data_IF_049432879877
#
_entry.id   IF_049432879877
#
_cell.length_a   1.000
_cell.length_b   1.000
_cell.length_c   1.000
_cell.angle_alpha   90.00
_cell.angle_beta   90.00
_cell.angle_gamma   90.00
#
_symmetry.space_group_name_H-M   'P 1'
#
loop_
_entity.id
_entity.type
_entity.pdbx_description
1 polymer ?
#
# COMPACT_ATOMS: atom_id res chain seq x y z
N UNK A 1 -6.83 -12.06 -7.20
CA UNK A 1 -7.42 -11.97 -6.04
C UNK A 1 -6.37 -11.58 -4.64
N UNK A 2 -6.91 -10.56 -3.89
CA UNK A 2 -5.83 -10.65 -2.49
C UNK A 2 -6.91 -11.22 -1.33
N UNK A 3 -6.14 -11.69 -0.50
CA UNK A 3 -6.83 -12.00 0.69
C UNK A 3 -5.78 -11.76 1.99
N UNK A 4 -6.17 -11.54 2.54
CA UNK A 4 -5.75 -11.30 4.26
C UNK A 4 -6.38 -11.60 5.46
N UNK A 5 -5.67 -12.41 6.32
CA UNK A 5 -6.33 -13.01 7.17
C UNK A 5 -7.77 -14.26 6.84
N UNK A 6 -7.60 -14.32 6.01
CA UNK A 6 -8.36 -15.71 5.78
C UNK A 6 -9.81 -14.51 4.50
N UNK A 7 -9.88 -13.39 4.75
CA UNK A 7 -10.95 -12.56 4.03
C UNK A 7 -10.50 -12.08 2.82
N UNK A 8 -11.37 -12.27 1.79
CA UNK A 8 -11.57 -11.54 0.26
C UNK A 8 -11.36 -9.93 0.28
N UNK A 9 -10.23 -9.77 0.43
CA UNK A 9 -10.48 -7.89 0.68
C UNK A 9 -10.42 -7.41 -1.41
N UNK A 10 -10.06 -8.21 -2.05
CA UNK A 10 -10.54 -7.76 -3.31
C UNK A 10 -9.99 -8.51 -4.53
N UNK A 11 -10.83 -8.91 -5.41
CA UNK A 11 -11.38 -10.00 -6.50
C UNK A 11 -11.18 -9.55 -7.68
N UNK A 12 -11.40 -8.30 -8.26
CA UNK A 12 -11.45 -7.59 -9.31
C UNK A 12 -10.44 -8.03 -10.04
N UNK A 13 -10.56 -7.08 -11.21
CA UNK A 13 -9.05 -7.17 -12.28
C UNK A 13 -7.99 -5.85 -11.79
N UNK A 14 -7.10 -5.74 -12.18
CA UNK A 14 -6.08 -4.60 -11.91
C UNK A 14 -4.93 -4.57 -13.16
N UNK A 15 -4.30 -3.96 -13.26
CA UNK A 15 -3.22 -3.60 -14.26
C UNK A 15 -1.71 -4.04 -13.45
N UNK A 16 -1.00 -4.89 -14.29
CA UNK A 16 0.22 -5.64 -13.84
C UNK A 16 1.22 -5.11 -14.63
N UNK A 17 2.07 -4.64 -14.66
CA UNK A 17 3.28 -4.68 -14.88
C UNK A 17 4.43 -5.26 -14.42
N UNK A 18 5.27 -5.36 -15.42
CA UNK A 18 6.82 -6.14 -15.05
C UNK A 18 7.50 -4.90 -14.61
N UNK A 19 8.54 -5.05 -13.85
CA UNK A 19 9.41 -4.13 -13.11
C UNK A 19 10.75 -4.59 -12.85
N UNK A 20 11.78 -3.28 -12.72
CA UNK A 20 13.20 -3.90 -12.67
C UNK A 20 14.01 -3.48 -13.68
N UNK A 21 15.34 -3.26 -13.36
CA UNK A 21 16.18 -3.27 -14.62
C UNK A 21 16.99 -5.21 -15.04
N UNK A 22 17.97 -5.18 -13.95
CA UNK A 22 18.76 -6.81 -14.25
C UNK A 22 17.93 -8.02 -13.28
N UNK A 23 17.31 -7.50 -12.50
CA UNK A 23 16.04 -7.86 -11.81
C UNK A 23 14.64 -8.89 -13.09
N UNK A 24 14.58 -8.37 -13.97
CA UNK A 24 13.86 -9.09 -14.93
C UNK A 24 13.98 -10.24 -15.28
N UNK A 25 15.25 -10.78 -15.30
CA UNK A 25 15.50 -12.04 -16.07
C UNK A 25 15.25 -12.73 -14.76
N UNK A 26 15.41 -12.64 -13.19
CA UNK A 26 14.87 -13.42 -12.87
C UNK A 26 13.56 -14.25 -12.85
N UNK A 27 13.13 -14.93 -12.12
CA UNK A 27 11.99 -16.31 -12.64
C UNK A 27 10.99 -15.16 -11.42
N UNK A 28 11.49 -14.40 -10.70
CA UNK A 28 10.48 -14.05 -9.74
C UNK A 28 10.92 -12.44 -9.65
N UNK A 29 10.48 -11.96 -11.17
CA UNK A 29 10.19 -10.72 -11.40
C UNK A 29 9.37 -9.55 -10.57
N UNK A 30 9.96 -8.76 -10.56
CA UNK A 30 9.23 -7.75 -9.64
C UNK A 30 7.86 -6.99 -10.42
N UNK A 31 7.24 -6.71 -9.87
CA UNK A 31 6.05 -6.27 -10.61
C UNK A 31 4.74 -4.73 -9.82
N UNK A 32 4.61 -4.11 -10.63
CA UNK A 32 3.66 -3.29 -10.78
C UNK A 32 2.28 -3.40 -10.33
N UNK A 33 1.79 -3.07 -9.52
CA UNK A 33 0.15 -3.25 -9.58
C UNK A 33 -0.61 -1.96 -9.51
N UNK A 34 -1.35 -1.76 -10.55
CA UNK A 34 -1.84 -0.25 -11.36
C UNK A 34 -3.89 -0.56 -10.92
N UNK A 35 -4.10 0.26 -9.61
CA UNK A 35 -5.89 0.38 -9.83
C UNK A 35 -6.16 1.75 -10.60
N UNK A 36 -7.05 1.03 -12.04
CA UNK A 36 -7.32 2.22 -13.16
C UNK A 36 -8.53 1.92 -13.40
N UNK A 37 -9.19 3.05 -13.99
CA UNK A 37 -10.76 3.06 -14.06
C UNK A 37 -11.55 2.05 -15.26
N UNK A 38 -10.50 1.91 -16.31
CA UNK A 38 -10.28 0.80 -16.73
C UNK A 38 -10.44 -0.33 -16.87
N UNK A 39 -9.91 -1.00 -15.60
CA UNK A 39 -9.80 -2.68 -15.05
C UNK A 39 -10.95 -2.11 -13.72
N UNK A 40 -12.19 -1.48 -13.92
CA UNK A 40 -13.28 -1.33 -12.92
C UNK A 40 -12.95 -0.47 -11.47
N UNK A 41 -11.57 -0.38 -11.32
CA UNK A 41 -11.43 0.30 -9.65
C UNK A 41 -10.14 1.07 -10.16
N UNK A 42 -10.95 2.68 -9.60
CA UNK A 42 -9.56 2.92 -10.11
C UNK A 42 -8.68 3.13 -8.74
N UNK A 43 -9.15 3.15 -7.53
CA UNK A 43 -8.65 2.75 -6.36
C UNK A 43 -8.71 1.38 -5.45
N UNK A 44 -8.04 1.19 -4.60
CA UNK A 44 -8.17 0.56 -3.55
C UNK A 44 -8.64 1.04 -2.12
N UNK A 45 -9.33 0.98 -1.34
CA UNK A 45 -9.28 1.20 -0.04
C UNK A 45 -8.75 0.18 0.69
N UNK A 46 -7.69 0.13 1.24
CA UNK A 46 -7.14 -1.39 2.58
C UNK A 46 -6.34 -0.75 3.19
N UNK A 47 -6.16 -0.60 4.29
CA UNK A 47 -5.00 -0.47 5.26
C UNK A 47 -3.74 -1.48 5.25
N UNK A 48 -3.05 -1.63 3.92
CA UNK A 48 -1.99 -2.32 3.81
C UNK A 48 -0.87 -2.85 4.37
N UNK A 49 -0.71 -2.01 5.28
CA UNK A 49 0.95 -1.77 5.99
C UNK A 49 0.33 -1.33 7.19
N UNK A 50 1.09 -1.81 8.64
CA UNK A 50 0.44 -1.77 10.00
C UNK A 50 1.10 -0.45 10.31
N UNK A 51 0.18 0.52 10.89
CA UNK A 51 0.54 2.03 11.50
C UNK A 51 0.71 2.90 10.47
N UNK A 52 0.47 2.80 9.86
CA UNK A 52 0.26 3.76 8.48
C UNK A 52 -1.16 4.60 8.18
N UNK A 53 -0.57 5.72 7.92
CA UNK A 53 -1.98 6.83 7.63
C UNK A 53 -2.51 6.42 6.72
N UNK A 54 -2.09 5.89 5.88
CA UNK A 54 -2.73 5.95 4.09
C UNK A 54 -3.54 4.97 3.81
N UNK A 55 -4.78 4.34 3.81
CA UNK A 55 -5.65 3.37 4.12
C UNK A 55 -6.17 3.15 1.90
N UNK A 56 -5.67 4.20 1.15
CA UNK A 56 -6.41 4.03 -0.09
C UNK A 56 -5.25 4.53 -1.37
N UNK A 57 -5.21 3.66 -1.91
CA UNK A 57 -3.71 3.39 -2.82
C UNK A 57 -4.29 3.67 -4.38
N UNK A 58 -3.46 4.24 -5.45
CA UNK A 58 -3.81 3.80 -7.13
C UNK A 58 -2.99 2.91 -7.43
N UNK A 59 -1.92 2.40 -6.65
CA UNK A 59 -0.94 1.68 -6.83
C UNK A 59 0.14 0.82 -5.71
N UNK A 60 0.53 -0.34 -6.13
CA UNK A 60 1.45 -0.87 -5.30
C UNK A 60 2.80 -1.18 -6.37
N UNK A 61 3.96 -1.78 -5.43
CA UNK A 61 4.34 -2.64 -6.23
C UNK A 61 4.97 -4.01 -5.59
N UNK A 62 4.93 -5.11 -6.03
CA UNK A 62 5.75 -6.37 -5.45
C UNK A 62 7.26 -6.23 -5.70
N UNK A 63 8.10 -6.51 -4.85
CA UNK A 63 9.41 -6.91 -5.33
C UNK A 63 10.06 -7.66 -4.55
N UNK A 64 10.51 -8.53 -5.11
CA UNK A 64 11.51 -9.63 -5.21
C UNK A 64 12.62 -9.90 -4.37
N UNK A 65 13.40 -8.40 -3.47
CA UNK A 65 14.54 -8.64 -2.62
C UNK A 65 15.12 -7.51 -3.48
N UNK A 66 15.00 -7.52 -5.29
CA UNK A 66 16.58 -6.92 -6.09
C UNK A 66 17.50 -7.88 -6.28
N UNK A 67 18.57 -7.05 -5.84
CA UNK A 67 19.97 -8.07 -5.91
C UNK A 67 20.15 -8.57 -4.63
N UNK A 68 19.51 -8.99 -3.96
CA UNK A 68 19.46 -10.26 -2.16
C UNK A 68 18.38 -10.80 -2.99
N UNK A 69 17.88 -11.15 -3.87
CA UNK A 69 16.61 -11.59 -4.27
C UNK A 69 16.92 -13.40 -3.76
N UNK A 70 17.95 -13.86 -3.80
CA UNK A 70 18.75 -15.01 -3.32
C UNK A 70 19.23 -15.38 -1.83
N UNK A 71 19.25 -14.30 -1.44
CA UNK A 71 19.94 -14.65 -0.16
C UNK A 71 19.00 -14.28 0.97
N UNK A 72 18.52 -12.96 1.01
CA UNK A 72 17.67 -12.63 2.26
C UNK A 72 16.61 -11.60 1.70
N UNK A 73 15.39 -11.78 1.26
CA UNK A 73 14.21 -11.07 0.49
C UNK A 73 13.97 -9.50 0.79
N UNK A 74 13.55 -9.67 2.37
CA UNK A 74 13.27 -8.83 3.25
C UNK A 74 14.85 -7.96 4.01
N UNK A 75 15.34 -8.29 3.46
CA UNK A 75 16.93 -6.74 3.83
C UNK A 75 16.50 -5.89 3.48
N UNK A 76 15.66 -5.21 2.50
CA UNK A 76 15.81 -3.89 2.01
C UNK A 76 14.67 -3.46 2.97
N UNK A 77 13.59 -4.40 2.98
CA UNK A 77 12.23 -3.79 3.56
C UNK A 77 13.09 -3.51 5.08
N UNK A 78 13.59 -4.26 5.81
CA UNK A 78 13.86 -4.36 7.37
C UNK A 78 14.68 -3.26 7.19
N UNK A 79 15.87 -3.10 6.98
CA UNK A 79 17.06 -1.75 7.24
C UNK A 79 16.02 -0.62 6.72
N UNK A 80 15.15 -0.59 5.56
CA UNK A 80 14.38 0.96 5.29
C UNK A 80 13.88 0.95 6.74
N UNK A 81 13.13 0.32 7.23
CA UNK A 81 12.34 0.35 8.20
C UNK A 81 13.13 0.78 9.54
N UNK A 82 14.30 0.25 9.99
CA UNK A 82 15.05 0.20 11.20
C UNK A 82 15.78 1.99 11.24
N UNK A 83 15.96 2.55 9.63
CA UNK A 83 16.42 3.92 9.33
C UNK A 83 15.84 4.73 9.16
N UNK A 84 14.44 4.36 9.48
CA UNK A 84 13.23 5.29 9.36
C UNK A 84 12.86 5.45 10.70
N UNK A 85 13.10 4.33 11.34
CA UNK A 85 12.56 4.79 12.56
C UNK A 85 13.81 5.09 13.53
N UNK A 86 14.62 5.23 12.92
CA UNK A 86 16.18 5.78 14.00
C UNK A 86 16.16 7.20 13.36
N UNK A 87 16.38 7.49 12.18
CA UNK A 87 16.45 8.68 11.81
C UNK A 87 15.30 9.85 11.74
N UNK A 88 13.93 9.02 11.65
CA UNK A 88 13.20 9.90 11.55
C UNK A 88 12.41 10.20 10.02
N UNK A 89 12.77 9.51 9.11
CA UNK A 89 12.94 9.61 8.05
C UNK A 89 11.47 9.08 7.10
N UNK A 90 10.66 9.19 6.16
CA UNK A 90 9.81 8.68 5.34
C UNK A 90 10.20 7.48 4.79
N UNK A 91 10.05 6.88 4.92
CA UNK A 91 10.27 5.26 4.06
C UNK A 91 9.33 4.41 3.16
N UNK A 92 9.57 3.75 2.49
CA UNK A 92 8.11 3.57 1.38
C UNK A 92 8.22 1.67 2.13
N UNK A 93 6.39 1.90 2.61
CA UNK A 93 6.32 1.02 3.71
C UNK A 93 6.19 -0.19 3.16
N UNK A 94 6.04 -1.31 3.41
CA UNK A 94 6.40 -2.89 3.19
C UNK A 94 5.71 -4.05 3.71
N UNK A 95 5.30 -5.23 3.21
CA UNK A 95 4.74 -6.35 3.90
C UNK A 95 5.38 -7.49 3.03
N UNK A 96 5.68 -8.49 3.44
CA UNK A 96 5.67 -9.60 2.71
C UNK A 96 4.31 -10.45 2.56
N UNK A 97 4.37 -10.84 1.31
CA UNK A 97 3.11 -11.10 0.29
C UNK A 97 3.88 -12.24 -0.23
N UNK A 98 2.55 -13.90 0.06
CA UNK A 98 2.86 -15.09 -1.55
C UNK A 98 2.48 -14.55 -2.60
N UNK A 99 2.66 -14.82 -3.35
CA UNK A 99 2.25 -14.37 -5.18
C UNK A 99 1.80 -15.95 -5.71
N UNK A 100 0.79 -15.97 -6.54
CA UNK A 100 0.50 -16.39 -6.96
C UNK A 100 -0.28 -15.96 -8.48
N UNK A 101 0.41 -16.88 -9.99
CA UNK A 101 0.01 -16.68 -10.97
C UNK A 101 -0.72 -17.65 -11.87
N UNK A 102 -1.92 -17.76 -12.27
CA UNK A 102 -2.74 -18.61 -12.97
C UNK A 102 -2.34 -19.81 -11.92
N UNK A 103 -2.79 -19.97 -10.95
CA UNK A 103 -2.77 -20.80 -9.83
C UNK A 103 -1.61 -21.59 -8.93
N UNK A 104 -0.17 -21.26 -9.83
CA UNK A 104 1.21 -21.20 -9.68
C UNK A 104 2.02 -20.48 -8.64
N UNK A 105 2.76 -21.08 -7.56
CA UNK A 105 2.92 -20.11 -6.83
C UNK A 105 4.41 -19.61 -7.60
N UNK A 106 4.59 -17.95 -7.40
CA UNK A 106 5.76 -17.57 -7.83
C UNK A 106 6.69 -17.16 -6.59
N UNK A 107 6.47 -17.23 -5.51
CA UNK A 107 7.34 -16.69 -4.46
C UNK A 107 6.89 -15.89 -3.77
N UNK A 108 7.53 -15.70 -2.37
CA UNK A 108 7.36 -14.61 -1.39
C UNK A 108 7.98 -13.40 -2.20
N UNK A 109 7.38 -12.29 -2.03
CA UNK A 109 7.81 -11.25 -2.40
C UNK A 109 7.57 -9.66 -1.17
N UNK A 110 7.93 -8.97 -1.44
CA UNK A 110 7.97 -7.29 -0.31
C UNK A 110 6.48 -6.34 -0.96
N UNK A 111 5.77 -6.27 -0.76
CA UNK A 111 4.44 -5.99 -0.95
C UNK A 111 4.89 -4.29 -0.59
N UNK A 112 4.89 -3.07 -1.90
CA UNK A 112 5.69 -2.16 -1.18
C UNK A 112 4.92 -0.85 -1.84
N UNK A 113 4.76 0.51 -1.22
CA UNK A 113 4.84 1.54 -1.68
C UNK A 113 5.15 1.73 -2.88
N UNK A 114 4.69 1.88 -3.74
CA UNK A 114 5.30 2.75 -5.66
C UNK A 114 5.58 4.13 -5.16
N UNK A 115 6.82 4.55 -4.86
CA UNK A 115 7.37 5.92 -5.08
C UNK A 115 7.50 6.09 -6.73
N UNK A 116 7.06 7.43 -6.83
CA UNK A 116 7.27 8.08 -8.52
C UNK A 116 7.04 9.55 -7.93
N UNK A 117 7.05 10.25 -9.42
CA UNK A 117 7.66 11.56 -8.74
C UNK A 117 6.43 12.42 -8.51
N UNK A 118 5.36 12.10 -8.33
CA UNK A 118 4.40 12.62 -7.92
C UNK A 118 3.67 12.14 -6.89
N UNK A 119 4.59 11.30 -5.96
CA UNK A 119 4.19 10.27 -4.97
C UNK A 119 3.75 10.90 -3.62
N UNK A 120 4.73 11.95 -2.87
CA UNK A 120 4.66 12.93 -2.23
C UNK A 120 3.49 13.78 -2.33
N UNK A 121 2.88 14.41 -3.54
CA UNK A 121 1.99 15.12 -3.90
C UNK A 121 0.75 14.17 -3.57
N UNK A 122 0.90 13.07 -4.33
CA UNK A 122 -0.53 12.31 -3.87
C UNK A 122 -0.89 11.94 -2.23
N UNK A 123 -0.05 11.27 -1.63
CA UNK A 123 0.46 11.22 -0.07
C UNK A 123 -0.35 12.50 0.53
N UNK A 124 0.24 13.34 0.20
CA UNK A 124 0.07 14.92 1.47
C UNK A 124 -1.87 15.24 0.57
N UNK A 125 -2.20 14.63 -0.43
CA UNK A 125 -3.67 14.53 -0.40
C UNK A 125 -5.00 14.16 -0.24
N UNK A 126 -3.97 12.93 0.00
CA UNK A 126 -4.89 11.69 0.31
C UNK A 126 -4.67 11.83 2.41
N UNK A 127 -3.80 12.23 2.76
CA UNK A 127 -3.64 12.61 4.11
C UNK A 127 -4.70 13.95 4.51
N UNK A 128 -4.39 15.03 3.56
CA UNK A 128 -5.73 15.86 3.86
C UNK A 128 -7.27 15.60 3.91
N UNK A 129 -7.36 14.84 3.05
CA UNK A 129 -8.93 14.50 2.73
C UNK A 129 -9.24 13.02 4.15
N UNK A 130 -8.69 12.72 4.47
CA UNK A 130 -8.76 11.57 5.75
C UNK A 130 -8.53 12.40 7.36
N UNK A 131 -7.89 13.86 7.10
CA UNK A 131 -8.03 15.23 8.18
C UNK A 131 -9.28 15.48 8.24
N UNK A 132 -9.82 16.07 6.79
CA UNK A 132 -10.99 17.13 6.48
C UNK A 132 -12.33 15.81 7.25
N UNK A 133 -12.17 14.79 6.60
CA UNK A 133 -13.07 13.53 7.05
C UNK A 133 -12.96 13.75 8.80
N UNK A 134 -12.53 13.86 9.06
CA UNK A 134 -11.83 13.19 10.87
C UNK A 134 -12.59 14.44 10.92
N UNK A 135 -11.98 15.35 11.06
CA UNK A 135 -12.41 17.08 11.55
C UNK A 135 -14.39 17.39 11.51
N UNK A 136 -14.57 16.95 10.21
CA UNK A 136 -15.98 17.04 10.01
C UNK A 136 -16.35 16.43 11.04
N UNK A 137 -16.74 14.79 10.80
CA UNK A 137 -17.06 14.24 12.48
C UNK A 137 -16.77 14.83 13.45
N UNK A 138 -15.45 15.53 14.09
CA UNK A 138 -15.28 15.66 15.09
C UNK A 138 -16.53 16.82 15.65
N UNK A 139 -16.72 17.78 14.59
CA UNK A 139 -17.40 19.12 14.42
C UNK A 139 -18.96 18.52 14.42
N UNK A 140 -19.20 17.86 13.60
CA UNK A 140 -20.73 17.09 14.15
C UNK A 140 -21.26 16.48 14.81
N UNK A 141 -20.34 15.59 15.79
CA UNK A 141 -20.08 15.23 17.08
C UNK A 141 -19.99 16.37 18.15
N UNK A 142 -19.33 17.83 17.84
CA UNK A 142 -19.52 18.99 18.68
C UNK A 142 -21.22 19.56 18.67
N UNK A 143 -21.45 19.51 17.66
CA UNK A 143 -22.76 19.84 17.29
C UNK A 143 -24.26 18.92 17.98
N UNK A 144 -23.84 18.09 17.96
CA UNK A 144 -24.57 17.03 18.75
C UNK A 144 -24.89 17.01 20.45
N UNK A 145 -24.33 17.65 21.36
CA UNK A 145 -24.42 18.22 23.01
C UNK A 145 -24.73 19.55 22.73
N UNK A 146 -25.48 20.10 22.06
CA UNK A 146 -26.03 21.20 22.55
C UNK A 146 -27.58 21.16 21.85
N UNK A 147 -28.35 20.64 22.01
CA UNK A 147 -29.88 20.76 22.12
C UNK A 147 -30.38 20.45 23.68
N UNK A 148 -29.75 20.71 24.37
CA UNK A 148 -31.05 20.84 25.47
C UNK A 148 -32.13 21.19 25.72
N UNK A 149 -33.30 21.11 25.78
CA UNK A 149 -34.58 21.68 25.67
C UNK A 149 -35.08 21.72 27.14
N UNK A 150 -34.60 22.89 27.56
CA UNK A 150 -35.96 23.66 29.03
C UNK A 150 -35.92 25.01 29.19
N UNK A 151 -37.12 25.53 28.38
CA UNK A 151 -37.95 26.32 29.34
C UNK A 151 -37.21 28.34 29.24
#
# INVERSE_FOLDING_TARGET
>A
MYIDRGDTIFDHALGLRIKGNHSINLPNRSMGLYWREEYGKKKINYAFFENYDLNTFKRLKLRNGGTDADQLLTKDAVLSKLIGELRNIEIANSRTVEVFINDQYWGLYNLRELITPRHFQYKKSELYKIWINERIFLIDVLFFFKIDSSR
#
